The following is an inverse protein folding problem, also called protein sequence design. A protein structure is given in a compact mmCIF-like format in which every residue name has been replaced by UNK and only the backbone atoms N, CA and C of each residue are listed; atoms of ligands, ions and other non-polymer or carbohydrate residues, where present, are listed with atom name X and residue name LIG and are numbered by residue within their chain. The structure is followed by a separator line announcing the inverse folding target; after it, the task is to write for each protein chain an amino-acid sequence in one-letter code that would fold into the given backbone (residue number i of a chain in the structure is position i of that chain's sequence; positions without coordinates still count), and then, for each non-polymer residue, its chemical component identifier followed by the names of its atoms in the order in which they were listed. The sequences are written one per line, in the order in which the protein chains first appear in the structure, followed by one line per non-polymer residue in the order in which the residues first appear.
data_IF_042735946775
#
_entry.id   IF_042735946775
#
_cell.length_a   1.000
_cell.length_b   1.000
_cell.length_c   1.000
_cell.angle_alpha   90.00
_cell.angle_beta   90.00
_cell.angle_gamma   90.00
#
_symmetry.space_group_name_H-M   'P 1'
#
loop_
_entity.id
_entity.type
_entity.pdbx_description
1 polymer ?
#
# COMPACT_ATOMS: atom_id res chain seq x y z
N UNK A 1 -7.46 -7.70 -10.20
CA UNK A 1 -6.22 -7.03 -9.94
C UNK A 1 -6.56 -7.14 -8.52
N UNK A 2 -5.64 -7.97 -7.78
CA UNK A 2 -5.24 -7.85 -6.57
C UNK A 2 -4.36 -6.50 -5.91
N UNK A 3 -5.46 -6.19 -4.84
CA UNK A 3 -4.52 -4.95 -4.07
C UNK A 3 -3.53 -5.44 -2.76
N UNK A 4 -2.49 -5.47 -2.83
CA UNK A 4 -1.87 -5.48 -1.18
C UNK A 4 -1.84 -4.48 -0.21
N UNK A 5 -2.56 -3.58 0.15
CA UNK A 5 -3.19 -2.66 0.55
C UNK A 5 -2.88 -2.56 2.03
N UNK A 6 -2.26 -1.57 2.41
CA UNK A 6 -1.21 -1.30 3.72
C UNK A 6 -0.25 -1.62 3.65
N UNK A 7 0.65 -2.65 2.70
CA UNK A 7 1.77 -3.00 2.70
C UNK A 7 1.19 -4.35 3.35
N UNK A 8 0.10 -5.10 3.31
CA UNK A 8 -0.09 -6.47 3.65
C UNK A 8 -0.26 -6.90 2.27
N UNK A 9 0.55 -8.10 2.13
CA UNK A 9 -0.44 -8.95 0.70
C UNK A 9 -1.49 -9.91 0.98
N UNK A 10 -2.52 -9.47 -0.29
CA UNK A 10 -3.51 -10.06 -0.42
C UNK A 10 -3.48 -11.77 -0.36
N UNK A 11 -4.77 -12.50 0.20
CA UNK A 11 -4.64 -14.15 -0.32
C UNK A 11 -4.38 -14.26 -1.53
N UNK A 12 -3.48 -15.00 -1.88
CA UNK A 12 -3.09 -14.89 -3.63
C UNK A 12 -3.60 -16.23 -3.60
N UNK A 13 -3.87 -17.07 -3.08
CA UNK A 13 -3.96 -18.68 -3.44
C UNK A 13 -5.34 -18.82 -3.91
N UNK A 14 -6.48 -18.23 -3.69
CA UNK A 14 -7.70 -18.26 -3.71
C UNK A 14 -7.84 -17.32 -5.14
N UNK A 15 -7.20 -16.35 -5.47
CA UNK A 15 -7.30 -15.35 -6.23
C UNK A 15 -6.97 -15.93 -7.51
N UNK A 16 -5.69 -16.78 -7.45
CA UNK A 16 -5.09 -17.88 -8.33
C UNK A 16 -5.37 -19.05 -8.68
N UNK A 17 -6.13 -19.72 -7.93
CA UNK A 17 -7.16 -20.53 -8.26
C UNK A 17 -8.05 -20.36 -9.27
N UNK A 18 -8.82 -19.24 -8.67
CA UNK A 18 -9.74 -18.68 -9.84
C UNK A 18 -9.34 -18.09 -10.90
N UNK A 19 -8.48 -17.26 -11.20
CA UNK A 19 -7.51 -17.09 -12.55
C UNK A 19 -7.14 -18.07 -13.19
N UNK A 20 -6.69 -19.14 -12.65
CA UNK A 20 -6.37 -20.51 -13.59
C UNK A 20 -7.56 -20.79 -14.06
N UNK A 21 -8.45 -21.55 -13.37
CA UNK A 21 -9.88 -21.89 -13.38
C UNK A 21 -10.79 -21.11 -14.66
N UNK A 22 -10.63 -19.98 -14.85
CA UNK A 22 -10.85 -19.37 -16.07
C UNK A 22 -10.02 -18.41 -16.91
N UNK A 23 -9.07 -18.51 -16.74
CA UNK A 23 -7.95 -18.24 -17.79
C UNK A 23 -7.78 -16.88 -17.75
N UNK A 24 -7.33 -16.02 -16.51
CA UNK A 24 -7.37 -14.76 -16.39
C UNK A 24 -5.98 -14.51 -16.01
N UNK A 25 -5.73 -13.33 -16.05
CA UNK A 25 -4.47 -12.57 -15.79
C UNK A 25 -4.57 -12.09 -14.79
N UNK A 26 -3.57 -12.21 -13.77
CA UNK A 26 -3.62 -11.32 -12.71
C UNK A 26 -2.89 -10.60 -12.51
N UNK A 27 -2.79 -9.20 -12.31
CA UNK A 27 -1.96 -7.99 -12.10
C UNK A 27 -2.13 -7.69 -10.75
N UNK A 28 -1.02 -7.47 -10.00
CA UNK A 28 -0.66 -6.83 -8.45
C UNK A 28 -1.02 -5.53 -8.59
N UNK A 29 -1.45 -4.93 -7.48
CA UNK A 29 -1.22 -3.51 -7.35
C UNK A 29 -0.54 -3.62 -6.26
N UNK A 30 1.30 -3.41 -6.06
CA UNK A 30 2.03 -3.77 -5.02
C UNK A 30 2.34 -2.37 -4.59
N UNK A 31 1.69 -0.87 -4.75
CA UNK A 31 2.10 -0.09 -4.59
C UNK A 31 2.23 0.79 -3.05
N UNK A 32 1.88 -0.21 -2.62
CA UNK A 32 1.91 -0.49 -0.71
C UNK A 32 3.09 -0.99 -0.66
N UNK A 33 3.42 -2.62 -1.05
CA UNK A 33 3.88 -3.26 -0.71
C UNK A 33 5.58 -3.65 -1.37
N UNK A 34 6.17 -2.41 -1.30
CA UNK A 34 7.55 -2.98 -0.97
C UNK A 34 8.68 -3.97 -0.32
N UNK A 35 8.83 -5.25 -1.06
CA UNK A 35 9.08 -6.28 -0.30
C UNK A 35 8.31 -6.80 0.87
N UNK A 36 7.38 -7.31 0.44
CA UNK A 36 6.02 -8.11 1.39
C UNK A 36 6.61 -9.05 1.30
N UNK A 37 6.00 -10.54 1.16
CA UNK A 37 6.20 -11.38 0.95
C UNK A 37 4.48 -12.26 1.83
N UNK A 38 4.17 -13.19 0.36
CA UNK A 38 3.25 -14.35 0.75
C UNK A 38 4.21 -15.22 0.27
N UNK A 39 3.93 -16.24 1.36
CA UNK A 39 4.74 -17.95 1.55
C UNK A 39 5.74 -18.12 1.03
N UNK A 40 6.65 -16.57 1.77
CA UNK A 40 7.76 -16.42 1.28
C UNK A 40 8.40 -15.63 -0.03
N UNK A 41 7.36 -15.93 -1.09
CA UNK A 41 7.82 -14.83 -2.15
C UNK A 41 7.48 -13.56 -2.23
N UNK A 42 8.13 -12.62 -2.61
CA UNK A 42 7.93 -11.07 -2.92
C UNK A 42 6.50 -11.06 -3.47
N UNK A 43 5.53 -9.85 -3.06
CA UNK A 43 4.92 -8.97 -4.01
C UNK A 43 5.62 -8.69 -4.94
N UNK A 44 4.93 -8.84 -6.13
CA UNK A 44 5.69 -7.88 -7.40
C UNK A 44 5.96 -9.37 -8.36
N UNK A 45 5.59 -10.93 -7.93
CA UNK A 45 6.04 -11.67 -8.60
C UNK A 45 5.25 -13.21 -8.40
N UNK A 46 4.17 -12.82 -7.55
CA UNK A 46 3.04 -14.09 -7.28
C UNK A 46 1.45 -13.97 -8.96
N UNK A 47 1.85 -12.72 -8.79
CA UNK A 47 1.06 -12.71 -11.09
C UNK A 47 1.38 -12.57 -11.99
N UNK A 48 0.86 -12.46 -12.89
CA UNK A 48 1.98 -12.09 -14.08
C UNK A 48 2.37 -10.60 -14.22
N UNK A 49 1.57 -10.21 -13.60
CA UNK A 49 2.43 -8.70 -13.86
C UNK A 49 1.98 -8.11 -12.51
N UNK A 50 2.81 -6.97 -12.09
CA UNK A 50 2.75 -5.88 -10.83
C UNK A 50 2.95 -4.72 -11.32
N UNK A 51 2.24 -3.71 -10.59
CA UNK A 51 2.53 -1.94 -10.74
C UNK A 51 3.00 -1.36 -9.13
N UNK A 52 4.22 -0.78 -9.25
CA UNK A 52 4.79 -0.27 -7.96
C UNK A 52 4.75 1.13 -8.46
N UNK A 53 4.38 1.78 -7.13
CA UNK A 53 4.48 3.38 -7.32
C UNK A 53 5.76 3.47 -6.42
N UNK A 54 6.50 4.77 -6.68
CA UNK A 54 7.72 5.39 -6.01
C UNK A 54 7.27 6.71 -5.72
N UNK A 55 5.84 7.34 -5.39
CA UNK A 55 5.50 8.28 -4.85
C UNK A 55 6.35 8.43 -3.40
N UNK A 56 7.32 9.95 -3.01
CA UNK A 56 7.89 10.25 -1.80
C UNK A 56 7.42 9.20 -0.30
N UNK A 57 6.36 9.40 -0.20
CA UNK A 57 5.50 8.56 0.73
C UNK A 57 5.46 7.34 1.21
N UNK A 58 6.26 6.68 -0.18
CA UNK A 58 6.00 4.90 -0.38
C UNK A 58 7.84 4.22 0.59
N UNK A 59 7.40 3.26 1.34
CA UNK A 59 8.65 2.40 2.04
C UNK A 59 9.72 2.38 0.82
N UNK A 60 9.54 2.31 -0.61
CA UNK A 60 10.74 2.65 -1.50
C UNK A 60 9.81 4.05 -2.55
N UNK A 61 10.16 5.09 -1.80
CA UNK A 61 10.15 6.67 -2.61
C UNK A 61 11.02 7.19 -2.83
N UNK A 62 10.90 7.32 -4.09
CA UNK A 62 11.79 8.91 -4.78
C UNK A 62 11.47 10.30 -4.16
N UNK A 63 12.29 11.21 -4.88
CA UNK A 63 11.97 12.27 -4.37
C UNK A 63 10.78 12.94 -4.67
N UNK A 64 10.01 12.53 -6.10
CA UNK A 64 8.86 12.88 -6.83
C UNK A 64 8.80 11.55 -7.50
N UNK A 65 7.58 11.84 -8.25
CA UNK A 65 6.57 10.97 -8.39
C UNK A 65 7.58 9.88 -9.63
N UNK A 66 7.10 8.33 -9.49
CA UNK A 66 7.69 7.52 -10.21
C UNK A 66 6.95 5.83 -9.66
N UNK A 67 7.64 4.87 -10.71
CA UNK A 67 6.74 3.89 -11.03
C UNK A 67 7.24 2.80 -11.07
N UNK A 68 7.30 1.38 -11.49
CA UNK A 68 7.45 0.48 -11.65
C UNK A 68 6.61 -0.54 -12.01
N UNK A 69 6.69 -1.57 -13.35
CA UNK A 69 6.42 -3.00 -13.71
C UNK A 69 7.28 -3.64 -13.15
N UNK A 70 6.84 -4.85 -12.78
CA UNK A 70 7.72 -6.26 -13.26
C UNK A 70 6.90 -7.26 -13.57
N UNK A 71 7.32 -8.32 -14.12
CA UNK A 71 6.78 -9.25 -14.59
C UNK A 71 7.95 -10.70 -15.49
N UNK A 72 7.48 -11.80 -15.30
CA UNK A 72 8.13 -12.69 -15.70
C UNK A 72 8.32 -12.94 -17.06
N UNK A 73 7.45 -12.58 -17.50
CA UNK A 73 6.85 -12.22 -19.68
C UNK A 73 7.45 -11.37 -19.91
N UNK A 74 8.77 -11.67 -20.78
CA UNK A 74 9.79 -11.32 -21.25
C UNK A 74 9.23 -10.46 -22.76
N UNK A 75 8.03 -11.10 -23.14
CA UNK A 75 7.40 -9.84 -24.73
C UNK A 75 6.38 -9.06 -23.92
N UNK A 76 5.80 -9.41 -22.56
CA UNK A 76 5.25 -8.07 -21.89
C UNK A 76 6.34 -6.81 -21.41
N UNK A 77 7.07 -7.47 -21.12
CA UNK A 77 8.40 -6.60 -20.70
C UNK A 77 8.67 -5.58 -21.82
N UNK A 78 9.19 -6.33 -22.74
CA UNK A 78 9.57 -5.59 -24.27
C UNK A 78 8.02 -4.79 -24.58
N UNK A 79 7.27 -5.01 -24.29
CA UNK A 79 5.99 -4.11 -24.87
C UNK A 79 5.93 -2.99 -23.70
N UNK A 80 5.83 -2.88 -22.32
CA UNK A 80 5.62 -1.90 -21.72
C UNK A 80 7.14 -0.98 -21.54
N UNK A 81 7.75 -1.93 -22.39
CA UNK A 81 9.51 -0.56 -22.56
C UNK A 81 9.39 0.14 -23.71
N UNK A 82 8.35 -0.36 -24.82
CA UNK A 82 7.96 0.16 -25.90
C UNK A 82 6.54 0.96 -25.61
N UNK A 83 6.12 1.11 -25.06
CA UNK A 83 4.50 1.64 -24.52
C UNK A 83 5.00 3.20 -24.16
N UNK A 84 5.83 2.88 -23.01
CA UNK A 84 6.48 3.99 -22.23
C UNK A 84 7.26 5.21 -22.82
N UNK A 85 7.96 4.62 -24.19
CA UNK A 85 8.81 5.58 -24.54
C UNK A 85 8.34 5.71 -26.10
N UNK A 86 6.61 6.35 -25.88
CA UNK A 86 6.34 6.77 -27.32
C UNK A 86 5.33 5.76 -27.88
N UNK A 87 5.71 4.38 -27.83
CA UNK A 87 5.58 2.95 -28.80
C UNK A 87 7.31 3.12 -29.87
N UNK A 88 8.07 3.60 -29.16
CA UNK A 88 9.02 3.24 -30.08
C UNK A 88 10.00 2.51 -29.58
N UNK A 89 10.92 1.50 -30.29
CA UNK A 89 11.81 0.67 -30.09
C UNK A 89 13.29 1.03 -30.51
N UNK A 90 13.30 2.39 -31.38
CA UNK A 90 14.10 2.81 -31.97
C UNK A 90 13.89 4.16 -31.95
N UNK A 91 14.44 4.92 -31.35
CA UNK A 91 14.91 6.22 -31.23
C UNK A 91 14.13 6.84 -32.82
N UNK A 92 13.05 7.42 -32.90
CA UNK A 92 12.41 8.05 -33.76
C UNK A 92 11.58 7.18 -34.98
N UNK A 93 11.57 5.57 -34.40
CA UNK A 93 10.50 4.70 -35.54
C UNK A 93 9.36 4.39 -33.89
N UNK A 94 8.55 4.92 -34.44
CA UNK A 94 7.07 4.66 -33.88
C UNK A 94 5.93 3.21 -34.00
N UNK A 95 6.64 2.22 -33.89
CA UNK A 95 5.43 1.07 -34.10
C UNK A 95 4.24 1.34 -33.47
N UNK A 96 4.34 2.01 -32.50
CA UNK A 96 2.88 2.09 -31.56
C UNK A 96 2.38 3.19 -31.57
N UNK A 97 2.02 3.59 -31.00
CA UNK A 97 0.85 4.40 -29.64
C UNK A 97 0.84 4.13 -28.94
N UNK A 98 1.77 4.95 -28.00
CA UNK A 98 2.38 4.87 -26.53
C UNK A 98 2.49 6.55 -25.66
N UNK A 99 3.20 6.19 -24.65
CA UNK A 99 3.24 7.18 -23.93
C UNK A 99 4.74 7.80 -23.67
N UNK A 100 4.29 9.25 -22.64
CA UNK A 100 5.83 9.95 -22.20
C UNK A 100 5.13 9.02 -20.57
N UNK A 101 6.52 7.62 -19.85
CA UNK A 101 5.81 7.49 -19.00
C UNK A 101 7.39 6.44 -18.44
N UNK A 102 8.37 7.68 -18.47
CA UNK A 102 9.69 7.04 -18.18
C UNK A 102 10.24 7.79 -16.22
N UNK A 103 10.70 6.84 -16.47
CA UNK A 103 11.41 7.21 -14.84
C UNK A 103 12.88 8.12 -15.26
N UNK A 104 13.32 8.85 -14.90
CA UNK A 104 14.10 10.21 -14.77
C UNK A 104 15.32 9.77 -14.17
N UNK A 105 16.65 9.35 -15.00
CA UNK A 105 17.66 8.87 -14.07
C UNK A 105 18.15 9.08 -12.98
N UNK A 106 18.11 10.44 -12.32
CA UNK A 106 18.15 11.19 -11.25
C UNK A 106 17.44 10.50 -10.12
N UNK A 107 15.60 10.16 -10.51
CA UNK A 107 15.07 9.60 -9.17
C UNK A 107 15.62 7.91 -9.02
N UNK A 108 15.63 7.68 -10.34
CA UNK A 108 16.50 6.16 -10.51
C UNK A 108 17.88 5.97 -9.83
N UNK A 109 18.47 6.15 -9.71
CA UNK A 109 19.66 6.59 -8.91
C UNK A 109 19.39 6.86 -7.49
N UNK A 110 18.71 7.87 -7.19
CA UNK A 110 18.38 7.72 -5.38
C UNK A 110 17.51 6.18 -5.23
N UNK A 111 16.43 5.87 -5.91
CA UNK A 111 15.82 4.47 -5.89
C UNK A 111 16.77 3.35 -5.65
N UNK A 112 17.90 3.19 -6.90
CA UNK A 112 19.14 2.51 -6.34
C UNK A 112 19.54 2.14 -5.21
N UNK A 113 20.34 3.48 -4.49
CA UNK A 113 20.65 3.77 -3.21
C UNK A 113 19.38 3.04 -1.90
N UNK A 114 18.68 3.63 -2.73
CA UNK A 114 17.36 3.54 -0.95
C UNK A 114 17.19 2.13 -1.01
N UNK A 115 17.33 1.45 -1.96
CA UNK A 115 16.78 0.06 -2.55
C UNK A 115 17.74 -1.12 -1.58
N UNK A 116 18.90 -0.40 -1.50
CA UNK A 116 19.77 -1.46 -0.58
C UNK A 116 19.81 -1.64 0.82
N UNK A 117 18.90 -0.58 1.18
CA UNK A 117 18.31 -0.69 2.77
C UNK A 117 16.52 -0.80 2.91
N UNK A 118 15.64 -1.16 2.13
CA UNK A 118 14.31 -1.13 2.10
C UNK A 118 14.32 -2.67 3.33
N UNK A 119 15.16 -3.56 2.94
CA UNK A 119 14.90 -4.52 3.81
C UNK A 119 14.82 -4.43 5.44
N UNK A 120 15.77 -3.49 5.52
CA UNK A 120 16.24 -2.92 6.83
C UNK A 120 15.15 -2.41 7.50
N UNK A 121 14.71 -1.25 6.42
CA UNK A 121 13.51 -0.28 6.70
C UNK A 121 12.31 -0.63 6.73
N UNK A 122 11.82 -1.63 6.50
CA UNK A 122 10.95 -2.74 6.23
C UNK A 122 10.83 -3.51 7.65
N UNK A 123 12.29 -3.89 8.05
CA UNK A 123 12.43 -4.84 9.71
C UNK A 123 12.01 -3.94 10.65
N UNK A 124 12.11 -2.50 10.37
CA UNK A 124 12.03 -1.14 11.37
C UNK A 124 10.66 -1.40 11.53
N UNK A 125 9.90 -0.86 10.88
CA UNK A 125 8.56 -1.03 10.34
C UNK A 125 8.18 -2.11 11.22
N UNK A 126 8.31 -3.58 10.96
CA UNK A 126 7.61 -4.61 11.58
C UNK A 126 8.18 -4.62 12.89
N UNK A 127 8.81 -4.16 13.58
CA UNK A 127 8.77 -4.01 15.26
C UNK A 127 7.77 -3.27 15.67
N UNK A 128 8.00 -1.63 14.89
CA UNK A 128 6.65 -0.36 15.60
C UNK A 128 5.83 -1.29 15.52
N UNK A 129 5.49 -1.57 14.25
CA UNK A 129 3.93 -2.34 14.53
C UNK A 129 3.39 -3.58 15.48
N UNK A 130 5.07 -4.02 15.56
CA UNK A 130 4.60 -5.30 17.26
C UNK A 130 4.58 -4.57 18.61
N UNK A 131 5.29 -3.31 18.20
CA UNK A 131 5.09 -2.50 19.58
C UNK A 131 3.53 -2.13 19.29
N UNK A 132 3.44 -1.42 18.84
CA UNK A 132 1.64 -1.09 18.75
C UNK A 132 0.29 -2.28 19.13
N UNK A 133 0.88 -3.25 18.75
CA UNK A 133 -0.05 -4.35 18.86
C UNK A 133 0.27 -4.54 20.69
N UNK A 134 1.35 -4.78 20.81
CA UNK A 134 1.76 -5.14 22.01
C UNK A 134 0.92 -4.36 23.00
N UNK A 135 1.29 -3.03 22.73
CA UNK A 135 0.87 -1.48 23.85
C UNK A 135 -0.68 -1.40 23.64
N UNK A 136 -1.19 -1.58 22.82
CA UNK A 136 -3.17 -1.72 22.24
C UNK A 136 -3.57 -2.17 22.07
N UNK A 137 -3.32 -4.07 22.66
CA UNK A 137 -4.28 -5.06 22.77
C UNK A 137 -5.49 -5.10 23.59
N UNK A 138 -5.74 -4.17 24.73
CA UNK A 138 -6.53 -3.71 25.47
C UNK A 138 -7.19 -2.63 25.44
N UNK A 139 -6.78 -2.02 24.34
CA UNK A 139 -7.86 -0.73 23.75
C UNK A 139 -9.16 -1.11 23.22
N UNK A 140 -9.97 0.02 23.05
CA UNK A 140 -11.33 -0.10 22.87
C UNK A 140 -11.17 0.40 21.19
N UNK A 141 -10.24 -0.03 20.13
CA UNK A 141 -9.98 -0.39 19.10
C UNK A 141 -10.33 -1.21 18.13
N UNK A 142 -10.03 -1.44 17.20
CA UNK A 142 -9.57 -2.88 16.07
C UNK A 142 -8.27 -2.11 15.64
N UNK A 143 -7.51 -3.64 15.85
CA UNK A 143 -6.40 -3.38 15.49
C UNK A 143 -6.03 -4.24 14.08
N UNK A 144 -5.21 -4.07 13.11
CA UNK A 144 -5.09 -5.06 12.10
C UNK A 144 -4.43 -6.34 12.17
N UNK A 145 -5.44 -7.15 11.36
CA UNK A 145 -4.83 -8.57 11.54
C UNK A 145 -3.81 -8.56 10.60
N UNK A 146 -2.96 -9.57 10.69
CA UNK A 146 -2.35 -10.37 9.85
C UNK A 146 -2.53 -11.43 9.21
N UNK A 147 -2.62 -11.54 8.14
CA UNK A 147 -2.97 -12.50 7.78
C UNK A 147 -1.61 -13.55 7.33
N UNK A 148 -2.38 -15.44 7.84
CA UNK A 148 -1.13 -16.04 7.67
C UNK A 148 -0.01 -16.23 6.88
N UNK A 149 1.03 -16.92 6.81
CA UNK A 149 1.68 -16.98 5.83
C UNK A 149 2.20 -15.72 5.08
N UNK A 150 2.25 -14.40 5.88
CA UNK A 150 2.40 -13.14 4.81
C UNK A 150 3.40 -12.25 5.90
N UNK A 151 4.50 -11.86 4.80
CA UNK A 151 4.86 -10.73 6.04
C UNK A 151 4.76 -9.03 5.37
N UNK A 152 4.23 -8.90 6.11
CA UNK A 152 3.60 -7.36 5.66
C UNK A 152 4.77 -6.49 6.02
N UNK A 153 5.06 -5.09 5.30
CA UNK A 153 5.94 -4.16 5.16
C UNK A 153 4.94 -2.96 5.90
N UNK A 154 4.19 -3.11 6.21
CA UNK A 154 3.37 -1.87 7.36
C UNK A 154 4.11 -0.17 6.59
N UNK A 155 3.81 -0.61 5.42
CA UNK A 155 3.49 0.83 4.59
C UNK A 155 2.53 1.68 5.53
N UNK A 156 1.20 1.34 5.74
CA UNK A 156 0.56 1.80 7.21
C UNK A 156 -0.19 1.23 8.48
N UNK A 157 0.12 1.64 9.12
CA UNK A 157 -0.62 1.18 10.41
C UNK A 157 -2.08 1.54 10.63
N UNK A 158 -2.98 1.02 10.41
CA UNK A 158 -4.36 1.16 10.13
C UNK A 158 -5.20 0.62 11.67
N UNK A 159 -5.88 1.52 12.06
CA UNK A 159 -6.70 1.29 12.99
C UNK A 159 -8.15 1.11 12.76
N UNK A 160 -9.47 0.43 13.42
CA UNK A 160 -10.25 0.70 13.53
C UNK A 160 -11.10 1.43 14.73
N UNK A 161 -11.85 2.70 14.54
CA UNK A 161 -13.06 2.94 15.74
C UNK A 161 -13.98 3.66 15.62
N UNK A 162 -15.20 3.44 16.27
CA UNK A 162 -16.35 3.88 15.68
C UNK A 162 -16.55 5.07 15.98
N UNK A 163 -15.85 6.13 16.68
CA UNK A 163 -16.16 7.33 16.70
C UNK A 163 -14.55 7.86 16.05
N UNK A 164 -14.66 7.52 14.72
CA UNK A 164 -12.93 8.01 14.43
C UNK A 164 -12.55 9.39 14.06
N UNK A 165 -13.79 10.49 13.64
CA UNK A 165 -13.01 11.68 13.74
C UNK A 165 -12.93 12.36 14.84
N UNK A 166 -13.77 11.49 15.91
CA UNK A 166 -13.47 12.18 17.38
C UNK A 166 -12.11 11.61 18.09
N UNK A 167 -11.99 10.43 17.41
CA UNK A 167 -10.24 10.14 17.82
C UNK A 167 -9.35 10.89 17.30
N UNK A 168 -9.62 10.91 15.59
CA UNK A 168 -8.86 11.57 15.42
C UNK A 168 -8.56 13.28 15.92
N UNK A 169 -9.45 13.57 16.10
CA UNK A 169 -9.67 15.30 16.58
C UNK A 169 -8.64 15.60 18.13
N UNK A 170 -8.88 14.94 18.76
CA UNK A 170 -8.53 14.07 19.94
C UNK A 170 -6.91 13.82 19.93
N UNK A 171 -6.62 13.18 19.16
CA UNK A 171 -4.89 12.27 19.02
C UNK A 171 -4.49 14.11 18.19
N UNK A 172 -5.20 14.81 17.55
CA UNK A 172 -4.29 16.15 16.77
C UNK A 172 -4.48 17.26 18.51
N UNK A 173 -5.20 17.37 19.04
CA UNK A 173 -4.88 18.21 20.08
C UNK A 173 -3.66 17.81 21.25
N UNK A 174 -3.29 16.48 21.44
CA UNK A 174 -2.43 16.19 21.50
C UNK A 174 -1.01 16.00 20.63
N UNK A 175 -0.95 16.83 19.55
CA UNK A 175 0.07 16.82 19.27
C UNK A 175 0.49 15.60 18.18
N UNK A 176 -0.44 14.48 18.17
CA UNK A 176 -0.78 13.53 17.06
C UNK A 176 -1.20 13.34 15.80
N UNK A 177 -0.33 13.80 14.85
CA UNK A 177 -0.82 13.56 13.26
C UNK A 177 -1.57 12.59 13.02
N UNK A 178 -2.09 12.36 12.42
CA UNK A 178 -3.15 11.07 11.90
C UNK A 178 -3.78 11.29 10.48
N UNK A 179 -3.93 10.02 9.39
CA UNK A 179 -4.51 10.32 7.91
C UNK A 179 -5.60 8.99 7.76
N UNK A 180 -6.67 9.64 7.25
CA UNK A 180 -7.17 8.87 6.97
C UNK A 180 -6.89 8.00 5.22
N UNK A 181 -6.66 6.82 5.06
CA UNK A 181 -6.29 6.26 3.97
C UNK A 181 -7.64 4.73 4.06
N UNK A 182 -8.57 5.50 3.10
CA UNK A 182 -9.36 6.32 2.12
C UNK A 182 -10.60 6.46 2.89
N UNK A 183 -11.03 8.02 2.92
CA UNK A 183 -12.27 9.12 3.66
C UNK A 183 -13.31 8.19 2.61
N UNK A 184 -12.97 8.41 1.04
CA UNK A 184 -14.07 8.00 0.41
C UNK A 184 -13.78 7.27 -0.29
N UNK A 185 -14.82 6.05 -0.51
CA UNK A 185 -14.16 4.79 -1.28
C UNK A 185 -14.57 4.93 -2.75
N UNK A 186 -13.75 4.26 -3.42
CA UNK A 186 -13.82 4.62 -4.87
C UNK A 186 -14.95 4.81 -5.67
N UNK A 187 -15.78 3.60 -5.69
CA UNK A 187 -17.30 3.75 -5.90
C UNK A 187 -18.00 4.76 -5.70
N UNK A 188 -17.93 5.66 -4.33
CA UNK A 188 -18.82 6.73 -4.02
C UNK A 188 -17.82 8.12 -4.86
N UNK A 189 -17.04 7.89 -4.94
CA UNK A 189 -16.12 9.22 -5.93
C UNK A 189 -16.94 9.69 -7.30
N UNK A 190 -16.96 11.30 -6.94
CA UNK A 190 -18.06 11.62 -7.88
C UNK A 190 -17.51 11.19 -9.35
N UNK A 191 -16.11 10.80 -9.71
CA UNK A 191 -16.09 10.58 -10.84
C UNK A 191 -16.67 9.18 -11.37
N UNK A 192 -17.17 8.79 -10.50
CA UNK A 192 -18.01 7.17 -10.57
C UNK A 192 -19.31 7.16 -10.46
N UNK A 193 -20.03 8.41 -10.50
CA UNK A 193 -21.26 8.85 -10.19
C UNK A 193 -22.64 8.02 -10.96
N UNK A 194 -21.76 7.89 -12.25
CA UNK A 194 -22.53 7.35 -13.54
C UNK A 194 -22.33 5.41 -13.58
N UNK A 195 -21.56 4.91 -12.94
CA UNK A 195 -21.22 3.55 -12.70
C UNK A 195 -21.81 2.77 -12.11
N UNK A 196 -22.30 1.71 -12.60
CA UNK A 196 -23.40 0.69 -11.87
C UNK A 196 -22.51 -0.49 -11.06
N UNK A 197 -22.46 -0.54 -9.93
CA UNK A 197 -22.01 -1.72 -9.08
C UNK A 197 -23.32 -2.64 -8.84
N UNK A 198 -22.83 -3.77 -9.01
CA UNK A 198 -23.57 -4.97 -8.58
C UNK A 198 -23.69 -5.30 -7.54
N UNK A 199 -22.47 -4.92 -6.38
CA UNK A 199 -22.48 -4.77 -4.79
C UNK A 199 -22.37 -3.66 -4.40
N UNK A 200 -23.38 -3.16 -3.39
CA UNK A 200 -23.75 -2.11 -2.59
C UNK A 200 -22.66 -1.89 -2.12
N UNK A 201 -21.14 -2.70 -2.04
CA UNK A 201 -19.96 -2.35 -1.09
C UNK A 201 -20.18 -1.49 0.67
N UNK A 202 -21.22 -2.34 1.01
CA UNK A 202 -21.50 -1.75 2.29
C UNK A 202 -20.51 -1.90 3.58
N UNK A 203 -19.98 -2.93 3.38
CA UNK A 203 -18.44 -3.47 4.29
C UNK A 203 -17.66 -2.38 4.11
N UNK A 204 -16.83 -1.80 2.79
CA UNK A 204 -15.89 -1.00 2.22
C UNK A 204 -16.56 0.62 2.95
N UNK A 205 -17.46 0.95 2.89
CA UNK A 205 -18.27 1.68 3.48
C UNK A 205 -18.20 1.98 4.98
N UNK A 206 -18.69 0.91 5.56
CA UNK A 206 -18.16 0.93 7.01
C UNK A 206 -16.93 1.09 7.52
N UNK A 207 -16.21 0.60 6.82
CA UNK A 207 -14.18 0.44 7.07
C UNK A 207 -14.38 1.60 6.93
N UNK A 208 -14.49 2.21 5.75
CA UNK A 208 -14.11 4.08 5.25
C UNK A 208 -14.22 4.83 6.57
N UNK A 209 -15.33 4.51 6.78
CA UNK A 209 -15.96 5.35 8.09
C UNK A 209 -15.52 5.44 9.44
N UNK A 210 -14.91 4.32 9.69
CA UNK A 210 -13.95 3.75 11.11
C UNK A 210 -12.18 3.90 11.09
N UNK A 211 -11.64 3.86 9.50
CA UNK A 211 -10.07 3.69 9.83
C UNK A 211 -9.73 5.11 10.03
N UNK A 212 -8.31 4.74 10.57
CA UNK A 212 -7.79 5.52 11.31
C UNK A 212 -5.80 5.17 10.59
N UNK A 213 -5.13 6.10 10.73
CA UNK A 213 -3.63 5.79 10.13
C UNK A 213 -2.68 6.35 11.15
N UNK A 214 -2.11 5.48 11.97
CA UNK A 214 -1.40 6.16 13.22
C UNK A 214 0.00 6.24 12.38
N UNK A 215 0.62 6.91 13.09
CA UNK A 215 1.96 7.32 12.77
C UNK A 215 3.26 5.85 12.66
N UNK A 216 3.92 5.54 11.66
CA UNK A 216 4.85 4.86 11.45
C UNK A 216 5.48 4.78 10.12
N UNK A 217 6.83 4.85 10.75
CA UNK A 217 8.31 4.97 10.12
C UNK A 217 9.55 4.88 10.28
N UNK A 218 10.20 4.25 9.79
CA UNK A 218 11.88 3.11 10.33
C UNK A 218 12.06 4.40 11.28
N UNK A 219 11.74 5.78 11.44
CA UNK A 219 12.54 6.27 12.62
C UNK A 219 11.87 6.52 13.93
N UNK A 220 10.97 6.17 14.26
CA UNK A 220 9.57 6.18 14.86
C UNK A 220 10.61 5.57 16.22
N UNK A 221 10.97 6.58 17.02
CA UNK A 221 11.24 6.07 18.39
C UNK A 221 9.94 5.41 19.74
N UNK A 222 10.81 4.58 20.20
CA UNK A 222 9.60 3.94 21.53
C UNK A 222 9.03 5.01 22.39
N UNK A 223 9.48 5.77 22.57
CA UNK A 223 8.82 7.01 23.73
C UNK A 223 7.62 7.53 23.24
N UNK A 224 7.73 8.10 21.44
CA UNK A 224 6.55 8.76 20.75
C UNK A 224 5.51 7.23 20.43
N UNK A 225 5.73 5.41 19.98
CA UNK A 225 5.16 5.07 20.19
C UNK A 225 4.16 4.56 21.48
N UNK A 226 5.16 4.94 22.59
CA UNK A 226 4.03 4.72 24.05
C UNK A 226 3.54 6.10 23.98
N UNK A 227 3.80 7.06 23.91
CA UNK A 227 3.02 8.34 23.62
C UNK A 227 1.33 8.20 23.13
N UNK A 228 1.81 7.88 22.00
CA UNK A 228 0.69 7.62 21.23
C UNK A 228 -0.08 6.26 21.82
N UNK A 229 0.64 5.37 21.70
CA UNK A 229 -0.30 3.95 22.81
C UNK A 229 -1.32 4.62 23.99
N UNK A 230 -0.72 5.72 24.83
CA UNK A 230 -1.21 6.23 25.88
C UNK A 230 -2.27 6.93 25.64
N UNK A 231 -2.34 8.21 24.46
CA UNK A 231 -3.00 8.36 23.74
C UNK A 231 -4.56 7.81 23.42
N UNK A 232 -4.32 6.95 23.02
CA UNK A 232 -5.16 5.82 22.16
C UNK A 232 -6.30 5.22 23.55
N UNK A 233 -5.80 4.92 24.86
CA UNK A 233 -6.23 4.03 26.01
C UNK A 233 -6.80 5.75 26.66
N UNK A 234 -7.17 7.02 26.66
CA UNK A 234 -7.48 7.69 27.12
C UNK A 234 -8.88 8.00 26.77
N UNK A 235 -10.13 7.91 27.78
CA UNK A 235 -11.26 8.17 26.97
C UNK A 235 -11.54 9.39 26.30
N UNK A 236 -12.27 9.17 25.14
CA UNK A 236 -12.63 10.41 24.42
C UNK A 236 -13.64 11.30 25.08
N UNK A 237 -13.27 12.00 25.91
CA UNK A 237 -14.60 12.88 26.23
C UNK A 237 -15.25 13.13 25.12
N UNK A 238 -16.34 12.56 25.79
CA UNK A 238 -17.93 12.83 24.92
C UNK A 238 -18.05 14.56 24.81
#
# INVERSE_FOLDING_TARGET
MPVHLYGQPADMDPILEIAEKHRLKVIEDAAQAHGARYKGKRTGGLGDAAGFSFYPGKNLGALGDGGAVTTNDTALAARVRQLRNYGSKIKYLHELKGFNSRLDELQAAFLREKLLHLDDCNKKRRIIAGQYEKLLQDAKIGLPFVLADTIPVWHLYVIRHRERDALQKHLRHLGIETLIHYPIPAHQQMAYREATFVDPMQLTQQIANSILSLPIYPGLDAEKIEAISKALHSDIAS
#
